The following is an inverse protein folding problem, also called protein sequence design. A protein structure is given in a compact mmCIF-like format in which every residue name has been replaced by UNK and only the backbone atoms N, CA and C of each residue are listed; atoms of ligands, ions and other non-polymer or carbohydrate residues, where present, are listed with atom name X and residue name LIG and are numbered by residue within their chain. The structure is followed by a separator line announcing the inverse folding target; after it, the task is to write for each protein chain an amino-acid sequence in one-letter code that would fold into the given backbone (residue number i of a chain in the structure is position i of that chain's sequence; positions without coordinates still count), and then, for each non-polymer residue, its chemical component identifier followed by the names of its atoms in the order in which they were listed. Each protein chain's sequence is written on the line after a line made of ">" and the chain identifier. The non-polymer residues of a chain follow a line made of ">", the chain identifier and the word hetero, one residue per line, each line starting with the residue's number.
data_IF_089226353064
#
_entry.id   IF_089226353064
#
_cell.length_a   1.000
_cell.length_b   1.000
_cell.length_c   1.000
_cell.angle_alpha   90.00
_cell.angle_beta   90.00
_cell.angle_gamma   90.00
#
_symmetry.space_group_name_H-M   'P 1'
#
loop_
_entity.id
_entity.type
_entity.pdbx_description
1 polymer ?
#
# COMPACT_ATOMS: atom_id res chain seq x y z
N UNK A 1 -27.84 5.09 -17.98
CA UNK A 1 -28.01 5.68 -17.11
C UNK A 1 -27.51 6.04 -15.81
N UNK A 2 -26.83 6.06 -14.83
CA UNK A 2 -26.76 6.03 -13.64
C UNK A 2 -27.68 6.58 -12.69
N UNK A 3 -28.30 6.41 -11.76
CA UNK A 3 -29.20 6.99 -11.24
C UNK A 3 -28.36 7.11 -9.59
N UNK A 4 -29.17 8.43 -8.50
CA UNK A 4 -28.57 8.22 -7.28
C UNK A 4 -28.06 6.88 -5.88
N UNK A 5 -29.06 5.84 -6.41
CA UNK A 5 -28.51 4.73 -5.87
C UNK A 5 -27.77 4.04 -6.33
N UNK A 6 -27.28 3.78 -7.47
CA UNK A 6 -25.74 3.10 -8.39
C UNK A 6 -24.94 3.80 -7.65
N UNK A 7 -24.69 5.33 -7.43
CA UNK A 7 -23.60 5.59 -7.15
C UNK A 7 -23.19 5.27 -5.24
N UNK A 8 -24.09 4.61 -4.85
CA UNK A 8 -24.15 4.16 -3.30
C UNK A 8 -23.77 2.69 -3.22
N UNK A 9 -23.28 1.96 -4.79
CA UNK A 9 -23.13 0.47 -4.89
C UNK A 9 -21.79 0.62 -5.74
N UNK A 10 -20.67 0.32 -4.83
CA UNK A 10 -19.32 -0.32 -5.34
C UNK A 10 -18.98 -1.33 -5.01
N UNK A 11 -17.78 -1.47 -6.20
CA UNK A 11 -17.20 -3.19 -6.13
C UNK A 11 -15.76 -2.93 -5.00
N UNK A 12 -15.92 -3.43 -3.65
CA UNK A 12 -14.96 -3.07 -3.18
C UNK A 12 -13.85 -4.57 -3.51
N UNK A 13 -14.10 -5.42 -4.22
CA UNK A 13 -12.49 -5.57 -5.10
C UNK A 13 -12.02 -4.63 -5.94
N UNK A 14 -12.93 -3.71 -6.04
CA UNK A 14 -12.08 -2.84 -7.29
C UNK A 14 -11.28 -1.79 -6.51
N UNK A 15 -10.04 -1.18 -7.34
CA UNK A 15 -9.13 0.09 -6.28
C UNK A 15 -9.46 1.40 -7.33
N UNK A 16 -9.56 2.18 -6.22
CA UNK A 16 -9.60 3.58 -7.02
C UNK A 16 -8.16 3.60 -7.53
N UNK A 17 -7.42 3.76 -8.97
CA UNK A 17 -6.72 3.44 -9.19
C UNK A 17 -5.45 5.22 -9.02
N UNK A 18 -6.40 6.02 -9.22
CA UNK A 18 -5.99 7.06 -9.59
C UNK A 18 -5.63 7.80 -8.04
N UNK A 19 -6.50 7.50 -6.86
CA UNK A 19 -6.25 7.60 -5.64
C UNK A 19 -4.83 7.05 -5.60
N UNK A 20 -4.45 5.53 -5.70
CA UNK A 20 -3.40 5.12 -5.24
C UNK A 20 -2.18 5.69 -6.05
N UNK A 21 -2.67 6.34 -7.21
CA UNK A 21 -1.11 7.02 -8.20
C UNK A 21 -1.26 8.16 -7.23
N UNK A 22 -1.92 8.74 -7.12
CA UNK A 22 -1.97 10.12 -6.23
C UNK A 22 -0.93 10.08 -4.91
N UNK A 23 -1.08 9.17 -4.25
CA UNK A 23 -0.33 8.90 -2.93
C UNK A 23 0.86 8.12 -2.95
N UNK A 24 1.13 8.17 -4.21
CA UNK A 24 2.47 7.07 -4.19
C UNK A 24 3.58 8.15 -5.02
N UNK A 25 2.66 9.07 -6.07
CA UNK A 25 3.63 9.32 -7.34
C UNK A 25 4.56 10.54 -6.64
N UNK A 26 4.10 10.86 -5.69
CA UNK A 26 5.45 11.76 -4.70
C UNK A 26 6.87 11.08 -4.58
N UNK A 27 6.55 10.07 -3.90
CA UNK A 27 7.36 9.07 -2.97
C UNK A 27 8.51 8.24 -3.19
N UNK A 28 7.58 7.63 -4.64
CA UNK A 28 7.86 6.60 -5.33
C UNK A 28 7.95 6.32 -7.21
N UNK A 29 8.58 5.46 -8.03
CA UNK A 29 8.13 5.04 -9.46
C UNK A 29 8.29 3.79 -9.56
N UNK A 30 7.84 3.13 -10.25
CA UNK A 30 7.90 1.33 -10.11
C UNK A 30 8.26 1.41 -11.48
N UNK A 31 9.17 0.31 -11.47
CA UNK A 31 10.07 -0.18 -12.72
C UNK A 31 8.70 -1.32 -13.31
N UNK A 32 8.16 -1.17 -14.44
CA UNK A 32 7.44 -2.18 -14.90
C UNK A 32 7.79 -3.44 -15.58
N UNK A 33 9.33 -3.53 -15.75
CA UNK A 33 9.83 -4.85 -15.91
C UNK A 33 10.57 -5.73 -14.67
N UNK A 34 10.72 -4.94 -14.21
CA UNK A 34 11.55 -5.43 -12.59
C UNK A 34 10.55 -5.66 -11.45
N UNK A 35 9.52 -4.95 -11.12
CA UNK A 35 8.73 -4.79 -10.43
C UNK A 35 9.21 -3.96 -9.25
N UNK A 36 10.17 -3.51 -9.31
CA UNK A 36 11.28 -2.71 -8.16
C UNK A 36 10.90 -1.92 -7.97
N UNK A 37 10.44 -1.30 -6.39
CA UNK A 37 10.42 0.47 -6.44
C UNK A 37 11.88 1.37 -6.39
N UNK A 38 11.64 2.37 -7.13
CA UNK A 38 12.28 3.16 -7.45
C UNK A 38 12.06 4.52 -6.44
N UNK A 39 12.71 4.60 -5.17
CA UNK A 39 12.51 5.65 -3.92
C UNK A 39 12.69 6.64 -4.65
N UNK A 40 11.93 8.17 -4.44
CA UNK A 40 12.10 9.48 -4.76
C UNK A 40 12.75 10.46 -3.19
N UNK A 41 12.93 11.84 -3.75
CA UNK A 41 13.86 12.03 -2.54
C UNK A 41 12.45 12.10 -1.28
N UNK A 42 11.27 12.75 -0.93
CA UNK A 42 10.60 12.68 -0.13
C UNK A 42 10.15 10.91 0.57
N UNK A 43 10.64 9.87 -0.06
CA UNK A 43 10.38 8.61 1.11
C UNK A 43 11.72 8.45 1.72
N UNK A 44 13.07 8.93 0.97
CA UNK A 44 14.07 9.24 2.58
C UNK A 44 13.61 10.05 3.50
N UNK A 45 12.97 10.92 3.41
CA UNK A 45 12.23 11.56 5.04
C UNK A 45 10.84 11.17 5.49
N UNK A 46 10.46 9.98 5.10
CA UNK A 46 9.44 9.26 5.63
C UNK A 46 9.46 8.53 6.77
N UNK A 47 8.27 8.83 7.77
CA UNK A 47 8.45 7.99 8.58
C UNK A 47 8.26 6.08 8.43
N UNK A 48 8.58 5.69 9.30
CA UNK A 48 8.98 4.22 9.02
C UNK A 48 7.39 3.73 8.63
N UNK A 49 6.30 3.69 9.14
CA UNK A 49 4.99 3.30 9.22
C UNK A 49 4.42 4.03 7.21
N UNK A 50 4.97 5.03 7.07
CA UNK A 50 4.71 5.53 5.66
C UNK A 50 5.00 5.12 5.43
N UNK A 51 6.66 4.11 4.79
CA UNK A 51 7.15 3.56 3.85
C UNK A 51 6.57 2.32 3.57
N UNK A 52 6.02 1.97 4.61
CA UNK A 52 5.29 0.41 5.41
C UNK A 52 4.09 0.38 4.04
N UNK A 53 3.23 1.82 4.41
CA UNK A 53 1.97 1.76 3.62
C UNK A 53 2.11 2.16 2.26
N UNK A 54 3.36 2.78 1.57
CA UNK A 54 3.86 3.20 0.45
C UNK A 54 4.20 1.89 -0.32
N UNK A 55 5.07 1.10 -0.13
CA UNK A 55 5.23 -0.22 -0.19
C UNK A 55 4.23 -0.99 -0.57
N UNK A 56 3.31 -1.65 -0.14
CA UNK A 56 2.13 -1.94 0.18
C UNK A 56 0.67 -1.65 -1.05
N UNK A 57 0.79 -0.56 -0.72
CA UNK A 57 0.48 0.38 -1.39
C UNK A 57 0.73 -0.16 -2.90
N UNK A 58 1.86 0.32 -3.08
CA UNK A 58 2.46 0.02 -4.64
C UNK A 58 2.47 -1.22 -5.05
N UNK A 59 2.59 -2.42 -4.14
CA UNK A 59 2.13 -3.64 -4.52
C UNK A 59 0.64 -4.21 -5.14
N UNK A 60 -0.35 -3.28 -4.37
CA UNK A 60 -1.37 -3.07 -5.42
C UNK A 60 -1.16 -2.49 -6.68
N UNK A 61 -1.05 -1.05 -7.13
CA UNK A 61 -0.86 -0.39 -8.38
C UNK A 61 0.12 -1.56 -8.96
N UNK A 62 0.96 -2.27 -9.10
CA UNK A 62 1.36 -3.55 -9.33
C UNK A 62 0.60 -4.33 -10.39
N UNK A 63 -0.51 -4.68 -9.12
CA UNK A 63 -1.03 -5.95 -9.90
C UNK A 63 -2.52 -4.82 -11.01
N UNK A 64 -2.95 -3.94 -10.46
CA UNK A 64 -3.56 -2.95 -10.94
C UNK A 64 -3.11 -2.67 -12.28
N UNK A 65 -1.75 -2.67 -12.44
CA UNK A 65 -1.22 -2.19 -14.13
C UNK A 65 -0.88 -3.63 -14.82
N UNK A 66 -0.99 -4.97 -14.49
CA UNK A 66 -1.34 -6.33 -14.36
C UNK A 66 -0.27 -7.18 -14.81
N UNK A 67 0.79 -6.56 -13.56
CA UNK A 67 2.03 -6.98 -12.93
C UNK A 67 1.48 -8.43 -12.75
N UNK A 68 2.28 -9.71 -13.02
CA UNK A 68 2.09 -11.09 -12.45
C UNK A 68 2.76 -11.43 -11.24
N UNK A 69 2.23 -10.69 -9.62
CA UNK A 69 3.37 -10.78 -8.31
C UNK A 69 1.73 -11.04 -7.43
N UNK A 70 2.24 -11.49 -6.37
CA UNK A 70 1.11 -11.70 -5.37
C UNK A 70 1.24 -10.20 -4.36
N UNK A 71 -0.25 -9.94 -4.28
CA UNK A 71 -0.26 -8.78 -3.46
C UNK A 71 0.57 -8.47 -2.08
N UNK A 72 -0.01 -9.34 -0.65
CA UNK A 72 0.26 -9.59 -0.22
C UNK A 72 1.70 -9.38 0.47
N UNK A 73 2.40 -9.04 0.95
CA UNK A 73 3.95 -8.69 1.25
C UNK A 73 4.18 -9.76 2.67
N UNK A 74 5.16 -10.44 3.43
CA UNK A 74 5.29 -11.18 4.23
C UNK A 74 6.57 -10.07 5.12
N UNK A 75 6.51 -9.90 6.72
CA UNK A 75 7.64 -9.31 7.30
C UNK A 75 9.04 -8.75 6.64
N UNK A 76 9.49 -10.53 6.00
CA UNK A 76 10.51 -10.48 5.67
C UNK A 76 11.02 -9.64 3.98
N UNK A 77 9.69 -9.55 3.38
CA UNK A 77 9.48 -8.97 2.06
C UNK A 77 9.55 -7.53 2.39
N UNK A 78 8.77 -7.26 3.41
CA UNK A 78 8.36 -5.91 3.80
C UNK A 78 10.30 -4.88 4.24
N UNK A 79 10.72 -5.65 5.43
CA UNK A 79 11.93 -5.50 5.23
C UNK A 79 13.32 -4.95 4.39
N UNK A 80 13.19 -6.16 3.53
CA UNK A 80 14.18 -6.11 2.03
C UNK A 80 13.61 -5.42 1.49
N UNK A 81 12.38 -4.97 1.12
CA UNK A 81 11.77 -3.67 0.10
C UNK A 81 11.81 -2.15 0.61
N UNK A 82 11.79 -2.12 1.61
CA UNK A 82 11.94 -1.02 2.83
C UNK A 82 13.24 -0.66 3.12
N UNK A 83 13.99 -1.45 3.16
CA UNK A 83 15.31 -1.37 4.01
C UNK A 83 15.02 -0.62 5.52
N UNK A 84 13.80 -0.80 5.72
CA UNK A 84 13.98 -0.87 7.57
C UNK A 84 14.74 -2.20 7.98
N UNK A 85 14.38 -1.47 9.39
CA UNK A 85 14.88 -2.84 10.11
C UNK A 85 13.71 -4.11 10.89
N UNK A 86 14.30 -4.90 11.23
CA UNK A 86 12.77 -6.09 11.59
C UNK A 86 12.32 -5.32 13.13
N UNK A 87 13.31 -4.84 14.15
CA UNK A 87 12.36 -4.32 15.60
C UNK A 87 11.95 -2.83 15.04
N UNK A 88 11.96 -2.62 13.73
CA UNK A 88 10.86 -1.32 13.52
C UNK A 88 9.45 -1.87 12.56
N UNK A 89 9.93 -2.97 11.77
CA UNK A 89 9.23 -3.34 10.86
C UNK A 89 7.45 -4.14 11.56
N UNK A 90 8.12 -5.02 12.32
CA UNK A 90 7.13 -6.15 13.18
C UNK A 90 6.03 -5.44 14.33
N UNK A 91 6.70 -4.10 14.80
CA UNK A 91 5.73 -3.14 15.74
C UNK A 91 4.94 -2.56 15.22
N UNK A 92 5.40 -2.15 13.58
CA UNK A 92 4.57 -0.78 13.19
C UNK A 92 3.39 -1.95 12.19
N UNK A 93 3.62 -2.87 11.68
CA UNK A 93 3.02 -3.73 10.87
C UNK A 93 1.79 -4.28 11.60
N UNK A 94 1.82 -4.87 12.92
CA UNK A 94 0.92 -5.15 14.01
C UNK A 94 0.29 -4.08 14.49
N UNK A 95 0.33 -2.68 14.88
CA UNK A 95 -0.28 -1.61 14.90
C UNK A 95 -1.10 -1.45 13.61
N UNK A 96 -0.64 -1.23 12.77
CA UNK A 96 -1.13 -1.09 10.91
C UNK A 96 -2.27 -1.87 11.11
N UNK A 97 -1.84 -3.52 11.46
CA UNK A 97 -3.26 -4.22 11.19
C UNK A 97 -4.22 -4.57 12.10
N UNK A 98 -3.67 -3.74 13.61
CA UNK A 98 -4.97 -3.70 14.99
C UNK A 98 -5.87 -2.31 14.50
N UNK A 99 -5.28 -1.54 14.15
CA UNK A 99 -6.14 -0.49 13.21
C UNK A 99 -6.91 -0.52 12.01
N UNK A 100 -7.01 -1.91 11.46
CA UNK A 100 -7.60 -2.15 10.69
C UNK A 100 -7.20 -1.41 9.04
N UNK A 101 -6.19 -1.06 9.00
CA UNK A 101 -5.19 -0.88 7.74
C UNK A 101 -4.46 -1.77 6.93
N UNK A 102 -4.24 -3.03 7.48
CA UNK A 102 -3.67 -3.73 6.72
C UNK A 102 -5.16 -5.05 7.03
N UNK A 103 -5.10 -5.96 6.31
CA UNK A 103 -5.15 -7.31 6.39
C UNK A 103 -4.56 -8.59 6.48
N UNK A 104 -4.31 -9.25 7.09
CA UNK A 104 -3.38 -10.55 7.01
C UNK A 104 -3.88 -11.34 6.57
N UNK A 105 -3.00 -12.42 5.47
CA UNK A 105 -3.33 -13.66 4.71
C UNK A 105 -3.14 -14.57 5.60
N UNK A 106 -3.48 -15.94 5.25
CA UNK A 106 -3.23 -16.86 6.37
C UNK A 106 -1.76 -17.58 6.22
N UNK A 107 -0.56 -16.99 5.21
CA UNK A 107 0.45 -16.98 5.02
C UNK A 107 1.47 -16.11 6.08
N UNK A 108 0.54 -15.13 6.79
CA UNK A 108 0.85 -14.32 7.61
C UNK A 108 1.42 -13.11 7.34
N UNK A 109 1.23 -13.00 5.45
CA UNK A 109 1.29 -11.58 4.79
C UNK A 109 0.36 -10.31 4.72
N UNK A 110 0.79 -9.62 4.38
CA UNK A 110 -0.20 -8.34 5.02
C UNK A 110 -0.23 -7.07 3.48
N UNK A 111 -1.67 -7.23 3.26
CA UNK A 111 -1.89 -6.17 2.07
C UNK A 111 -2.74 -4.98 2.94
N UNK A 112 -3.48 -3.87 2.16
CA UNK A 112 -3.79 -2.65 2.17
C UNK A 112 -5.14 -2.97 1.92
N UNK A 113 -6.08 -3.00 2.77
CA UNK A 113 -7.37 -2.80 2.17
C UNK A 113 -8.04 -2.16 0.92
N UNK A 114 -8.59 -2.29 0.44
CA UNK A 114 -8.79 -1.61 -0.64
C UNK A 114 -9.77 -0.17 -0.52
N UNK A 115 -10.67 -0.38 0.88
CA UNK A 115 -11.68 0.25 1.39
C UNK A 115 -10.87 1.46 2.54
N UNK A 116 -9.51 1.23 2.54
CA UNK A 116 -8.62 1.67 3.49
C UNK A 116 -7.74 2.51 2.74
N UNK A 117 -7.74 2.90 1.29
CA UNK A 117 -6.78 3.36 0.39
C UNK A 117 -7.21 5.01 1.03
N UNK A 118 -8.14 5.35 1.28
CA UNK A 118 -8.62 7.15 1.57
C UNK A 118 -7.78 7.16 3.00
N UNK A 119 -7.52 6.08 4.35
CA UNK A 119 -7.10 6.25 5.33
C UNK A 119 -6.00 6.29 5.10
N UNK A 120 -5.47 5.41 3.99
CA UNK A 120 -4.07 5.53 3.78
C UNK A 120 -3.42 7.20 3.55
N UNK A 121 -4.05 7.69 2.58
CA UNK A 121 -3.80 9.10 2.39
C UNK A 121 -3.90 9.62 3.49
N UNK A 122 -4.93 9.85 4.29
CA UNK A 122 -5.06 10.85 5.45
C UNK A 122 -3.98 10.72 6.26
N UNK A 123 -3.18 9.20 6.26
CA UNK A 123 -2.14 8.93 7.64
C UNK A 123 -1.20 9.55 7.19
N UNK A 124 -0.60 9.49 5.52
CA UNK A 124 0.20 10.26 4.81
C UNK A 124 0.70 11.07 4.85
N UNK A 125 -0.63 12.20 5.03
CA UNK A 125 -0.98 13.60 4.67
C UNK A 125 -0.83 14.01 6.12
N UNK A 126 -0.87 13.53 7.20
CA UNK A 126 -0.57 13.91 8.57
C UNK A 126 0.95 13.36 8.82
N UNK A 127 2.01 12.52 8.47
CA UNK A 127 2.64 12.23 8.82
C UNK A 127 4.34 12.85 8.42
#
# INVERSE_FOLDING_TARGET
>A
MSNELDDLFVDGKEIDKKLVAEILSPYIQIDKNTCEIRPLRPWNDAKAYIKILIYLLARKAMIAWGLNIEEAASNAEIISNTGLKSGTVYPAVRRLYNEKTLEQTKEQKYYVLNHAVEKVKSMISLG
#
